data_IF_062478660012
#
_entry.id   IF_062478660012
#
_cell.length_a   1.000
_cell.length_b   1.000
_cell.length_c   1.000
_cell.angle_alpha   90.00
_cell.angle_beta   90.00
_cell.angle_gamma   90.00
#
_symmetry.space_group_name_H-M   'P 1'
#
loop_
_entity.id
_entity.type
_entity.pdbx_description
1 polymer ?
#
# COMPACT_ATOMS: atom_id res chain seq x y z
N UNK A 1 -15.64 -32.63 42.08
CA UNK A 1 -16.44 -32.22 43.04
C UNK A 1 -16.80 -30.51 42.68
N UNK A 2 -18.12 -30.38 42.46
CA UNK A 2 -19.07 -29.01 42.40
C UNK A 2 -18.52 -28.05 41.89
N UNK A 3 -19.06 -26.54 41.29
CA UNK A 3 -20.58 -26.88 40.43
C UNK A 3 -20.50 -25.11 39.76
N UNK A 4 -22.00 -25.51 39.15
CA UNK A 4 -22.45 -24.78 37.91
C UNK A 4 -22.58 -23.31 39.07
N UNK A 5 -22.08 -21.85 37.91
CA UNK A 5 -23.39 -21.00 37.85
C UNK A 5 -23.41 -20.42 36.09
N UNK A 6 -24.56 -20.75 35.54
CA UNK A 6 -24.88 -20.02 34.54
C UNK A 6 -25.46 -18.47 34.87
N UNK A 7 -25.81 -17.33 33.38
CA UNK A 7 -27.01 -16.04 34.04
C UNK A 7 -26.24 -15.23 33.09
N UNK A 8 -26.81 -14.73 32.40
CA UNK A 8 -28.39 -15.02 31.99
C UNK A 8 -28.64 -13.90 30.67
N UNK A 9 -29.65 -14.10 29.87
CA UNK A 9 -30.05 -13.84 28.69
C UNK A 9 -31.13 -12.31 29.29
N UNK A 10 -31.14 -11.16 28.57
CA UNK A 10 -32.65 -10.09 29.26
C UNK A 10 -33.90 -10.39 28.79
N UNK A 11 -34.26 -10.42 29.54
CA UNK A 11 -36.05 -10.74 29.88
C UNK A 11 -36.50 -9.30 29.23
N UNK A 12 -37.63 -8.99 28.57
CA UNK A 12 -38.38 -8.11 28.54
C UNK A 12 -39.44 -8.16 29.38
N UNK A 13 -39.55 -7.28 30.78
CA UNK A 13 -40.86 -6.80 31.86
C UNK A 13 -41.63 -5.90 31.22
N UNK A 14 -43.09 -5.86 31.48
CA UNK A 14 -43.98 -4.88 30.82
C UNK A 14 -44.50 -4.01 32.12
N UNK A 15 -45.20 -2.74 31.67
CA UNK A 15 -46.11 -2.36 31.78
C UNK A 15 -46.55 -1.15 31.70
N UNK A 16 -46.69 -0.45 31.03
CA UNK A 16 -47.67 0.88 30.20
C UNK A 16 -47.89 1.12 28.46
N UNK A 17 -48.67 0.97 28.00
CA UNK A 17 -48.89 1.64 26.78
C UNK A 17 -47.50 2.34 25.52
N UNK A 18 -47.22 1.70 24.22
CA UNK A 18 -46.41 1.95 23.82
C UNK A 18 -46.01 1.39 22.51
N UNK A 19 -47.32 0.75 21.38
CA UNK A 19 -46.77 0.11 20.63
C UNK A 19 -45.22 -0.37 19.84
N UNK A 20 -45.12 -2.06 20.24
CA UNK A 20 -44.09 -2.36 19.21
C UNK A 20 -44.44 -2.75 18.32
N UNK A 21 -44.12 -1.69 16.36
CA UNK A 21 -44.10 -2.59 15.39
C UNK A 21 -43.49 -3.36 15.05
N UNK A 22 -43.38 -4.97 14.11
CA UNK A 22 -42.89 -5.82 14.01
C UNK A 22 -43.24 -4.77 12.54
N UNK A 23 -41.74 -5.16 11.83
CA UNK A 23 -41.99 -5.26 10.25
C UNK A 23 -40.94 -6.38 9.76
N UNK A 24 -42.29 -7.31 9.52
CA UNK A 24 -41.86 -8.56 8.67
C UNK A 24 -41.35 -8.25 7.20
N UNK A 25 -40.81 -8.76 6.52
CA UNK A 25 -40.02 -8.98 5.15
C UNK A 25 -41.60 -8.77 4.22
N UNK A 26 -41.43 -8.37 3.13
CA UNK A 26 -42.01 -8.40 2.12
C UNK A 26 -41.03 -8.67 0.83
N UNK A 27 -41.17 -10.48 0.43
CA UNK A 27 -40.68 -11.10 -0.41
C UNK A 27 -42.09 -10.37 -1.94
N UNK A 28 -41.77 -10.08 -3.01
CA UNK A 28 -43.08 -10.32 -3.72
C UNK A 28 -42.56 -9.41 -5.22
N UNK A 29 -42.96 -9.57 -6.71
CA UNK A 29 -43.36 -11.39 -7.12
C UNK A 29 -43.26 -11.33 -9.03
N UNK A 30 -42.21 -11.92 -9.30
CA UNK A 30 -42.51 -11.88 -10.57
C UNK A 30 -43.67 -12.39 -11.29
N UNK A 31 -44.17 -11.19 -12.58
CA UNK A 31 -45.47 -11.61 -13.06
C UNK A 31 -45.14 -11.12 -14.60
N UNK A 32 -44.65 -11.98 -15.41
CA UNK A 32 -45.19 -11.50 -16.68
C UNK A 32 -46.47 -11.54 -17.26
N UNK A 33 -46.84 -10.28 -17.71
CA UNK A 33 -47.76 -10.73 -19.24
C UNK A 33 -47.76 -10.15 -20.27
N UNK A 34 -47.58 -10.82 -21.56
CA UNK A 34 -47.60 -10.45 -22.78
C UNK A 34 -48.58 -9.56 -23.19
N UNK A 35 -48.52 -8.90 -24.56
CA UNK A 35 -49.16 -8.79 -25.71
C UNK A 35 -49.00 -7.36 -26.27
N UNK A 36 -48.60 -7.35 -27.44
CA UNK A 36 -48.96 -6.61 -28.97
C UNK A 36 -47.93 -5.22 -28.95
N UNK A 37 -46.95 -4.81 -29.22
CA UNK A 37 -47.01 -4.39 -31.18
C UNK A 37 -47.73 -3.58 -31.61
N UNK A 38 -47.19 -2.37 -31.54
CA UNK A 38 -47.07 -1.50 -32.85
C UNK A 38 -46.11 -0.19 -32.56
N UNK A 39 -45.50 -0.37 -34.13
CA UNK A 39 -45.12 0.60 -35.07
C UNK A 39 -44.97 2.11 -34.36
N UNK A 40 -43.75 2.76 -34.62
CA UNK A 40 -43.68 4.00 -35.42
C UNK A 40 -42.19 4.25 -35.91
N UNK A 41 -42.04 4.09 -37.35
CA UNK A 41 -40.81 4.64 -37.59
C UNK A 41 -41.34 6.23 -38.32
N UNK A 42 -39.86 6.64 -38.14
CA UNK A 42 -39.46 7.48 -39.54
C UNK A 42 -40.17 9.08 -39.53
N UNK A 43 -39.27 9.96 -39.67
CA UNK A 43 -39.52 11.41 -40.22
C UNK A 43 -38.73 12.41 -39.47
N UNK A 44 -37.92 12.80 -39.72
CA UNK A 44 -37.03 13.32 -40.95
C UNK A 44 -35.67 14.21 -40.87
N UNK A 45 -34.42 14.35 -41.91
CA UNK A 45 -34.44 14.57 -43.14
C UNK A 45 -34.50 16.36 -43.01
N UNK A 46 -33.59 17.08 -43.50
CA UNK A 46 -31.87 17.76 -44.17
C UNK A 46 -31.46 18.59 -43.36
N UNK A 47 -30.63 18.76 -43.85
CA UNK A 47 -29.54 20.29 -43.54
C UNK A 47 -27.99 19.88 -44.02
N UNK A 48 -27.90 19.60 -45.25
CA UNK A 48 -26.56 19.76 -46.34
C UNK A 48 -26.37 21.42 -46.08
N UNK A 49 -24.63 21.58 -46.17
CA UNK A 49 -23.98 22.53 -46.58
C UNK A 49 -22.26 22.50 -46.16
N UNK A 50 -21.45 21.34 -46.90
CA UNK A 50 -20.54 21.90 -47.73
C UNK A 50 -19.55 23.27 -47.14
N UNK A 51 -18.32 22.80 -47.49
CA UNK A 51 -17.32 23.99 -47.10
C UNK A 51 -15.42 23.05 -46.76
N UNK A 52 -14.97 23.20 -48.14
CA UNK A 52 -13.66 21.78 -47.96
C UNK A 52 -12.37 23.11 -47.72
N UNK A 53 -11.31 22.81 -48.06
CA UNK A 53 -9.88 22.89 -47.17
C UNK A 53 -9.16 23.94 -47.76
N UNK A 54 -8.40 25.34 -46.75
CA UNK A 54 -7.12 25.56 -47.15
C UNK A 54 -6.03 25.50 -46.75
N UNK A 55 -4.97 25.46 -47.26
CA UNK A 55 -3.55 25.24 -46.18
C UNK A 55 -3.56 26.70 -46.52
N UNK A 56 -2.21 26.59 -45.28
CA UNK A 56 -1.26 28.13 -45.93
C UNK A 56 0.54 27.95 -44.88
N UNK A 57 1.13 27.96 -45.39
CA UNK A 57 2.80 27.20 -44.95
C UNK A 57 3.27 28.16 -43.63
N UNK A 58 4.04 27.39 -43.27
CA UNK A 58 5.52 27.78 -42.85
C UNK A 58 6.14 29.60 -42.43
N UNK A 59 6.21 29.68 -41.29
CA UNK A 59 7.40 31.02 -40.93
C UNK A 59 8.29 30.26 -40.29
N UNK A 60 9.56 30.25 -40.99
CA UNK A 60 10.75 30.60 -40.92
C UNK A 60 11.65 32.39 -40.89
N UNK A 61 12.61 32.50 -39.89
CA UNK A 61 13.21 33.26 -40.18
C UNK A 61 12.74 34.35 -38.64
N UNK A 62 14.01 34.72 -37.96
CA UNK A 62 15.18 34.92 -38.50
C UNK A 62 16.46 35.18 -37.15
N UNK A 63 17.68 34.59 -37.56
CA UNK A 63 18.33 34.41 -36.79
C UNK A 63 19.45 35.68 -36.86
N UNK A 64 19.21 37.10 -36.07
CA UNK A 64 20.46 37.86 -35.70
C UNK A 64 21.57 37.07 -35.38
N UNK A 65 22.46 37.29 -36.04
CA UNK A 65 24.29 36.67 -35.46
C UNK A 65 24.50 38.52 -35.29
N UNK A 66 24.46 38.54 -33.70
CA UNK A 66 25.28 39.99 -33.17
C UNK A 66 26.01 39.95 -32.56
N UNK A 67 27.70 39.99 -33.21
CA UNK A 67 29.05 40.06 -32.88
C UNK A 67 28.77 40.85 -31.40
N UNK A 68 29.28 40.22 -30.78
CA UNK A 68 29.70 40.89 -29.30
C UNK A 68 31.29 40.92 -29.35
N UNK A 69 31.92 41.95 -28.97
CA UNK A 69 33.21 42.17 -28.62
C UNK A 69 34.08 41.34 -27.43
N UNK A 70 35.18 41.49 -27.45
CA UNK A 70 36.13 40.23 -25.88
C UNK A 70 35.59 41.42 -24.78
N UNK A 71 34.81 40.76 -24.36
CA UNK A 71 34.52 41.46 -22.77
C UNK A 71 34.57 40.13 -22.04
N UNK A 72 35.52 39.88 -21.05
CA UNK A 72 35.95 39.00 -19.92
C UNK A 72 34.68 38.54 -19.49
N UNK A 73 34.24 37.53 -19.95
CA UNK A 73 32.86 36.85 -19.47
C UNK A 73 33.44 35.93 -18.35
N UNK A 74 33.63 36.74 -16.70
CA UNK A 74 33.35 35.52 -15.54
C UNK A 74 32.91 34.64 -16.04
N UNK A 75 33.53 33.51 -16.14
CA UNK A 75 32.45 32.50 -16.61
C UNK A 75 31.87 32.13 -14.73
N UNK A 76 30.47 32.61 -14.45
CA UNK A 76 30.11 32.00 -13.48
C UNK A 76 29.98 30.48 -13.72
N UNK A 77 30.82 29.69 -12.78
CA UNK A 77 30.60 28.60 -12.74
C UNK A 77 29.05 28.30 -13.36
N UNK A 78 29.39 27.07 -14.18
CA UNK A 78 27.53 26.53 -14.57
C UNK A 78 27.62 25.57 -13.38
N UNK A 79 26.99 25.62 -12.36
CA UNK A 79 26.19 25.22 -11.57
C UNK A 79 26.93 23.46 -11.50
N UNK A 80 27.72 22.64 -11.30
CA UNK A 80 27.79 21.67 -11.77
C UNK A 80 26.45 20.67 -11.27
N UNK A 81 25.94 20.14 -12.15
CA UNK A 81 24.62 19.47 -11.76
C UNK A 81 24.96 18.75 -10.48
N UNK A 82 23.99 18.79 -9.28
CA UNK A 82 24.30 18.30 -8.34
C UNK A 82 24.56 16.48 -8.09
N UNK A 83 25.70 16.21 -7.73
CA UNK A 83 26.02 14.97 -7.34
C UNK A 83 24.53 14.47 -6.93
N UNK A 84 24.40 12.93 -7.70
CA UNK A 84 23.08 12.01 -7.74
C UNK A 84 23.01 11.87 -6.64
N UNK A 85 21.73 12.59 -5.97
CA UNK A 85 21.95 12.33 -4.48
C UNK A 85 21.93 11.29 -3.67
N UNK A 86 22.70 10.18 -2.76
CA UNK A 86 22.93 9.29 -2.25
C UNK A 86 21.42 8.92 -1.76
N UNK A 87 21.47 7.55 -2.05
CA UNK A 87 20.41 6.49 -1.26
C UNK A 87 21.35 5.84 -0.46
N UNK A 88 20.88 6.64 1.21
CA UNK A 88 21.51 5.82 2.61
C UNK A 88 20.22 4.79 2.58
N UNK A 89 20.61 3.92 3.02
CA UNK A 89 19.88 3.03 4.36
C UNK A 89 19.05 3.48 5.22
N UNK A 90 17.87 3.46 5.58
CA UNK A 90 17.38 4.21 6.28
C UNK A 90 17.59 3.78 7.67
N UNK A 91 18.19 5.02 8.72
CA UNK A 91 18.34 4.42 9.70
C UNK A 91 17.66 5.05 11.02
N UNK A 92 17.11 4.87 11.69
CA UNK A 92 16.42 5.43 13.06
C UNK A 92 17.30 5.39 14.74
N UNK A 93 17.53 6.18 15.18
CA UNK A 93 18.11 6.71 16.60
C UNK A 93 16.98 6.09 17.32
N UNK A 94 17.14 5.07 18.44
CA UNK A 94 16.44 4.68 19.19
C UNK A 94 17.47 4.13 20.70
N UNK A 95 16.79 4.67 21.69
CA UNK A 95 17.31 4.20 23.07
C UNK A 95 19.36 4.45 23.08
N UNK A 96 19.94 5.44 22.18
CA UNK A 96 21.11 5.62 21.89
C UNK A 96 21.66 4.86 20.81
N UNK A 97 21.13 4.08 20.49
CA UNK A 97 21.31 3.01 19.25
C UNK A 97 20.97 3.25 17.64
N UNK A 98 21.93 2.88 16.89
CA UNK A 98 21.51 3.16 15.43
C UNK A 98 20.52 1.77 14.78
N UNK A 99 19.26 1.67 14.66
CA UNK A 99 18.20 0.72 13.90
C UNK A 99 18.61 1.06 12.58
N UNK A 100 18.42 0.08 11.52
CA UNK A 100 18.48 -0.12 10.19
C UNK A 100 17.13 -0.95 9.73
N UNK A 101 16.76 -0.40 9.16
CA UNK A 101 15.68 -1.45 7.73
C UNK A 101 16.06 -1.83 6.74
N UNK A 102 16.66 -2.91 7.08
CA UNK A 102 17.13 -3.74 5.88
C UNK A 102 16.93 -5.07 6.17
N UNK A 103 16.14 -5.46 5.52
CA UNK A 103 15.65 -7.04 5.70
C UNK A 103 15.99 -7.44 5.20
N UNK A 104 17.92 -8.14 4.67
CA UNK A 104 18.22 -8.85 3.44
C UNK A 104 17.89 -10.35 3.93
N UNK A 105 17.71 -11.03 3.33
CA UNK A 105 17.68 -12.62 3.69
C UNK A 105 19.22 -13.00 4.29
N UNK A 106 19.70 -12.57 3.55
CA UNK A 106 21.66 -12.81 4.40
C UNK A 106 21.69 -11.86 5.50
N UNK A 107 20.72 -11.09 6.42
CA UNK A 107 20.95 -10.40 7.36
C UNK A 107 20.52 -10.67 8.52
N UNK A 108 20.60 -10.73 9.74
CA UNK A 108 20.18 -11.55 10.75
C UNK A 108 19.36 -10.58 11.52
N UNK A 109 18.15 -10.95 12.25
CA UNK A 109 17.20 -10.16 12.57
C UNK A 109 17.24 -9.17 13.39
N UNK A 110 18.34 -9.75 14.79
CA UNK A 110 19.53 -9.28 15.42
C UNK A 110 20.74 -8.20 14.79
N UNK A 111 20.93 -7.04 14.52
CA UNK A 111 22.31 -6.29 14.65
C UNK A 111 23.14 -6.87 15.16
N UNK A 112 23.96 -7.23 14.42
CA UNK A 112 25.36 -7.45 15.15
C UNK A 112 26.05 -6.56 15.96
N UNK A 113 26.32 -5.29 15.76
CA UNK A 113 26.62 -4.31 15.87
C UNK A 113 26.12 -3.77 17.23
N UNK A 114 24.87 -3.36 17.66
CA UNK A 114 24.23 -3.11 18.81
C UNK A 114 23.45 -3.90 19.60
N UNK A 115 23.76 -5.65 19.37
CA UNK A 115 22.74 -6.67 20.02
C UNK A 115 21.51 -7.06 19.92
N UNK A 116 20.57 -6.01 18.95
CA UNK A 116 18.91 -5.44 18.74
C UNK A 116 18.59 -5.54 17.96
N UNK A 117 17.35 -5.80 17.74
CA UNK A 117 16.66 -6.32 16.50
C UNK A 117 16.20 -4.67 15.64
N UNK A 118 16.72 -5.46 14.37
CA UNK A 118 16.52 -4.29 13.40
C UNK A 118 15.24 -3.57 13.11
N UNK A 119 14.16 -4.39 13.37
CA UNK A 119 12.58 -4.69 13.29
C UNK A 119 12.10 -4.12 14.53
N UNK A 120 10.58 -3.11 14.53
CA UNK A 120 10.48 -2.62 15.58
C UNK A 120 9.25 -3.87 16.29
N UNK A 121 8.44 -4.13 15.27
CA UNK A 121 7.34 -5.43 15.44
C UNK A 121 7.07 -6.59 14.73
N UNK A 122 6.90 -7.91 15.19
CA UNK A 122 6.76 -8.90 14.04
C UNK A 122 5.39 -8.96 14.85
N UNK A 123 4.12 -9.25 13.45
CA UNK A 123 2.81 -10.01 13.89
C UNK A 123 2.72 -11.11 13.27
N UNK A 124 2.57 -12.91 14.22
CA UNK A 124 2.35 -13.58 14.08
C UNK A 124 0.94 -14.86 14.61
N UNK A 125 0.41 -15.52 14.47
CA UNK A 125 -0.34 -16.47 15.22
C UNK A 125 -1.16 -15.44 15.91
N UNK A 126 -1.71 -14.32 15.76
CA UNK A 126 -2.48 -13.14 16.95
C UNK A 126 -1.76 -12.77 17.88
N UNK A 127 -0.45 -12.83 17.68
CA UNK A 127 0.67 -12.45 18.34
C UNK A 127 1.56 -11.15 18.37
N UNK A 128 1.89 -10.65 18.91
CA UNK A 128 3.02 -9.90 18.33
C UNK A 128 4.26 -9.48 19.36
N UNK A 129 5.27 -9.50 18.76
CA UNK A 129 6.94 -9.17 19.24
C UNK A 129 7.42 -7.86 19.29
N UNK A 130 7.25 -7.09 20.16
CA UNK A 130 8.26 -5.79 19.85
C UNK A 130 9.86 -6.00 20.18
N UNK A 131 10.38 -5.43 19.73
CA UNK A 131 11.90 -4.93 20.37
C UNK A 131 12.30 -6.43 20.57
N UNK A 132 12.99 -6.49 22.06
CA UNK A 132 13.83 -7.08 22.76
C UNK A 132 13.03 -8.34 22.84
N UNK A 133 12.07 -8.75 22.40
CA UNK A 133 11.34 -10.39 22.61
C UNK A 133 11.68 -10.77 20.98
N UNK A 134 12.08 -10.15 20.17
CA UNK A 134 12.83 -10.68 18.67
C UNK A 134 14.17 -11.23 18.75
N UNK A 135 14.23 -12.34 18.80
CA UNK A 135 14.98 -13.17 18.35
C UNK A 135 15.90 -13.49 17.07
N UNK A 136 17.32 -13.81 16.75
CA UNK A 136 17.57 -14.23 15.33
C UNK A 136 16.95 -15.37 14.53
N UNK A 137 16.12 -16.10 15.99
CA UNK A 137 15.09 -17.40 15.53
C UNK A 137 14.09 -16.44 14.86
N UNK A 138 13.59 -15.54 14.88
CA UNK A 138 12.79 -14.71 14.14
C UNK A 138 11.53 -14.52 15.40
N UNK A 139 10.59 -15.57 15.17
CA UNK A 139 9.31 -15.76 15.94
C UNK A 139 9.69 -16.69 17.37
N UNK A 140 11.03 -17.46 17.08
CA UNK A 140 11.50 -18.89 17.33
C UNK A 140 9.69 -19.72 17.04
N UNK A 141 9.59 -19.62 16.06
CA UNK A 141 8.75 -20.86 15.32
C UNK A 141 8.81 -21.27 13.86
N UNK A 142 7.42 -21.40 13.42
CA UNK A 142 8.02 -21.26 11.90
C UNK A 142 7.39 -20.71 10.60
N UNK A 143 6.47 -19.65 11.68
CA UNK A 143 6.28 -18.77 10.75
C UNK A 143 6.69 -16.94 10.57
N UNK A 144 8.08 -17.45 10.94
CA UNK A 144 9.24 -16.26 10.38
C UNK A 144 10.87 -17.21 11.05
N UNK A 145 11.74 -16.77 9.52
CA UNK A 145 12.58 -17.55 9.50
C UNK A 145 13.86 -17.39 8.66
N UNK A 146 14.89 -17.35 8.77
CA UNK A 146 15.95 -17.10 7.79
C UNK A 146 15.95 -18.95 7.34
N UNK A 147 16.20 -18.70 5.76
CA UNK A 147 16.39 -20.13 5.32
C UNK A 147 16.91 -20.21 4.18
N UNK A 148 17.58 -21.34 3.51
CA UNK A 148 18.38 -21.48 2.20
C UNK A 148 17.95 -21.34 0.84
N UNK A 149 17.30 -20.89 0.26
CA UNK A 149 16.83 -20.47 -0.99
C UNK A 149 17.81 -21.67 -1.79
N UNK A 150 17.86 -23.03 -2.23
CA UNK A 150 18.32 -23.55 -3.15
C UNK A 150 18.54 -23.07 -4.10
N UNK A 151 17.29 -22.77 -4.98
CA UNK A 151 17.24 -22.10 -6.59
C UNK A 151 18.01 -20.60 -6.56
N UNK A 152 17.99 -20.15 -5.39
CA UNK A 152 18.83 -18.69 -5.58
C UNK A 152 19.63 -18.97 -4.95
N UNK A 153 20.60 -19.58 -3.87
CA UNK A 153 21.97 -20.06 -3.66
C UNK A 153 22.54 -19.07 -2.94
N UNK A 154 21.13 -18.80 -1.82
CA UNK A 154 21.77 -17.33 -0.66
C UNK A 154 20.29 -17.51 0.34
N UNK A 155 20.65 -16.90 1.53
CA UNK A 155 19.68 -16.94 2.65
C UNK A 155 18.65 -15.98 2.14
N UNK A 156 17.53 -16.89 2.61
CA UNK A 156 16.12 -15.47 2.39
C UNK A 156 15.31 -15.70 3.74
N UNK A 157 15.01 -14.49 3.38
CA UNK A 157 13.49 -14.77 4.98
C UNK A 157 12.30 -15.31 4.50
N UNK A 158 11.83 -15.97 4.95
CA UNK A 158 10.44 -17.13 5.03
C UNK A 158 9.63 -16.77 5.78
N UNK A 159 8.29 -16.00 5.36
CA UNK A 159 6.77 -15.76 5.92
C UNK A 159 6.15 -16.57 5.69
N UNK A 160 5.44 -17.37 6.72
CA UNK A 160 4.37 -18.03 6.72
C UNK A 160 3.24 -18.18 7.88
N UNK A 161 1.98 -17.93 6.68
CA UNK A 161 0.77 -17.87 7.80
C UNK A 161 -0.23 -19.55 7.76
N UNK A 162 -0.40 -19.37 8.66
CA UNK A 162 -0.85 -20.97 8.82
C UNK A 162 -2.77 -20.91 8.82
N UNK A 163 -3.35 -22.18 8.36
CA UNK A 163 -4.67 -21.74 8.76
C UNK A 163 -5.20 -21.81 9.97
N UNK A 164 -4.03 -22.85 11.25
CA UNK A 164 -4.82 -22.99 12.07
C UNK A 164 -4.19 -21.53 13.16
N UNK A 165 -3.56 -20.39 12.48
CA UNK A 165 -3.47 -19.26 13.25
C UNK A 165 -4.60 -18.66 14.05
N UNK A 166 -4.00 -17.97 15.63
CA UNK A 166 -5.16 -17.36 15.72
C UNK A 166 -5.06 -16.17 14.89
N UNK A 167 -6.14 -15.54 14.86
CA UNK A 167 -6.83 -14.05 14.45
C UNK A 167 -7.07 -12.83 15.76
N UNK A 168 -6.14 -11.80 15.55
CA UNK A 168 -5.94 -10.96 16.53
C UNK A 168 -6.54 -9.57 15.62
N UNK A 169 -6.23 -9.64 14.27
CA UNK A 169 -6.83 -8.56 13.55
C UNK A 169 -6.55 -9.04 11.54
N UNK A 170 -7.06 -10.43 11.60
CA UNK A 170 -6.88 -10.83 10.31
C UNK A 170 -5.62 -12.24 10.59
N UNK A 171 -5.65 -12.61 9.62
CA UNK A 171 -4.22 -13.94 9.03
C UNK A 171 -3.13 -13.14 8.72
N UNK A 172 -2.45 -13.35 9.73
CA UNK A 172 -0.64 -12.15 9.54
C UNK A 172 0.20 -12.66 9.87
N UNK A 173 1.07 -12.53 9.19
CA UNK A 173 2.91 -12.45 9.37
C UNK A 173 3.69 -11.45 9.00
N UNK A 174 3.53 -10.65 9.34
CA UNK A 174 4.54 -9.45 9.28
C UNK A 174 5.37 -8.58 10.37
N UNK A 175 6.30 -8.12 9.18
CA UNK A 175 7.59 -7.36 10.04
C UNK A 175 7.51 -6.02 9.85
N UNK A 176 7.33 -5.46 11.25
CA UNK A 176 7.06 -3.32 10.84
C UNK A 176 7.93 -2.94 10.97
N UNK A 177 8.17 -1.88 10.49
CA UNK A 177 9.55 -0.60 10.46
C UNK A 177 9.40 -0.31 11.51
N UNK A 178 10.69 0.17 12.16
CA UNK A 178 10.78 1.56 12.39
C UNK A 178 9.70 2.71 12.09
N UNK A 179 9.30 3.65 12.91
CA UNK A 179 8.55 4.81 11.87
C UNK A 179 9.20 5.60 11.26
N UNK A 180 8.83 6.05 10.02
CA UNK A 180 9.38 7.08 9.36
C UNK A 180 8.43 8.33 9.45
N UNK A 181 8.97 9.17 8.68
CA UNK A 181 8.61 10.77 8.99
C UNK A 181 7.88 10.76 7.98
N UNK A 182 7.29 11.94 7.56
CA UNK A 182 6.21 12.38 6.57
C UNK A 182 7.30 13.59 6.17
N UNK A 183 7.34 14.14 4.43
CA UNK A 183 7.48 14.64 3.88
C UNK A 183 8.79 14.61 3.77
N UNK A 184 9.61 13.39 3.67
CA UNK A 184 11.00 12.71 2.97
C UNK A 184 10.65 11.80 1.61
N UNK A 185 11.82 11.66 1.46
CA UNK A 185 11.84 10.73 0.28
C UNK A 185 12.37 9.42 0.36
N UNK A 186 11.31 8.35 0.21
CA UNK A 186 11.76 7.19 0.71
C UNK A 186 11.93 6.25 -0.55
N UNK A 187 12.70 5.13 -0.81
CA UNK A 187 12.74 4.14 -1.42
C UNK A 187 12.79 2.60 -0.75
N UNK A 188 11.29 2.26 -1.21
CA UNK A 188 12.07 0.45 -0.84
C UNK A 188 12.06 -0.29 -1.86
N UNK A 189 12.71 -0.89 -1.40
CA UNK A 189 13.12 -2.44 -2.35
C UNK A 189 12.86 -4.06 -1.62
N UNK A 190 11.69 -4.38 -2.51
CA UNK A 190 11.31 -5.70 -2.48
C UNK A 190 11.29 -6.44 -3.14
N UNK A 191 12.20 -7.63 -2.88
CA UNK A 191 12.38 -8.84 -3.61
C UNK A 191 11.78 -10.11 -3.01
N UNK A 192 11.04 -10.63 -4.01
CA UNK A 192 9.65 -11.43 -3.21
C UNK A 192 9.46 -12.68 -4.61
N UNK A 193 9.25 -13.99 -3.26
CA UNK A 193 8.69 -15.31 -4.24
C UNK A 193 8.05 -15.84 -3.56
N UNK A 194 6.80 -16.59 -3.99
CA UNK A 194 5.47 -16.96 -3.83
C UNK A 194 5.86 -18.70 -4.07
N UNK A 195 5.39 -19.25 -2.64
CA UNK A 195 5.88 -20.69 -2.63
C UNK A 195 5.79 -21.63 -4.47
N UNK A 196 6.43 -22.18 -4.74
CA UNK A 196 5.61 -22.89 -5.86
C UNK A 196 4.66 -24.00 -6.24
N UNK A 197 3.67 -23.90 -5.13
CA UNK A 197 3.01 -24.52 -4.83
C UNK A 197 1.49 -23.82 -4.51
N UNK A 198 1.53 -22.51 -4.62
CA UNK A 198 0.74 -21.27 -4.46
C UNK A 198 -0.63 -21.37 -5.45
N UNK A 199 -1.58 -21.76 -4.45
CA UNK A 199 -2.78 -21.82 -5.39
C UNK A 199 -3.08 -20.15 -5.54
N UNK A 200 -3.64 -19.84 -6.73
CA UNK A 200 -3.91 -18.54 -6.90
C UNK A 200 -5.51 -18.54 -6.82
N UNK A 201 -6.25 -19.72 -7.03
CA UNK A 201 -7.88 -20.08 -7.06
C UNK A 201 -8.08 -20.25 -5.70
N UNK A 202 -7.37 -19.78 -4.96
CA UNK A 202 -7.71 -20.01 -3.81
C UNK A 202 -9.06 -19.32 -3.09
N UNK A 203 -9.89 -19.45 -2.88
CA UNK A 203 -11.16 -18.79 -2.00
C UNK A 203 -10.63 -18.05 -1.24
N UNK A 204 -10.64 -16.84 -0.82
CA UNK A 204 -10.06 -15.92 0.26
C UNK A 204 -8.48 -15.78 -0.12
N UNK A 205 -8.12 -16.02 -1.21
CA UNK A 205 -6.69 -16.09 -0.98
C UNK A 205 -5.72 -14.82 -0.95
N UNK A 206 -6.71 -13.66 -1.67
CA UNK A 206 -5.79 -12.02 -1.93
C UNK A 206 -5.43 -11.83 -0.27
N UNK A 207 -4.15 -10.88 -0.43
CA UNK A 207 -2.89 -10.84 0.86
C UNK A 207 -2.44 -9.59 0.81
N UNK A 208 -1.88 -8.66 1.37
CA UNK A 208 -1.26 -7.77 1.19
C UNK A 208 0.92 -8.40 1.24
N UNK A 209 1.74 -7.92 0.26
CA UNK A 209 3.23 -8.44 0.83
C UNK A 209 3.90 -6.89 1.45
N UNK A 210 3.59 -5.29 1.45
CA UNK A 210 4.02 -4.61 1.49
C UNK A 210 2.94 -3.61 1.77
N UNK A 211 2.70 -2.86 2.57
CA UNK A 211 2.09 -1.73 3.04
C UNK A 211 2.56 -0.34 3.70
N UNK A 212 2.32 0.82 3.83
CA UNK A 212 2.39 1.81 4.47
C UNK A 212 1.30 2.05 5.39
N UNK A 213 1.37 2.42 6.89
CA UNK A 213 0.15 2.76 7.50
C UNK A 213 0.77 4.11 8.16
N UNK A 214 -0.49 5.17 8.33
CA UNK A 214 0.06 5.66 9.51
C UNK A 214 -0.67 5.35 10.80
N UNK A 215 -0.61 5.95 12.15
CA UNK A 215 -1.43 6.23 13.25
C UNK A 215 -2.64 6.31 13.34
N UNK A 216 -3.36 5.02 13.55
CA UNK A 216 -4.98 4.65 13.87
C UNK A 216 -5.51 6.13 14.74
N UNK A 217 -6.20 6.66 14.62
CA UNK A 217 -6.91 7.42 15.54
C UNK A 217 -7.84 6.44 16.34
N UNK A 218 -8.47 7.28 17.56
CA UNK A 218 -9.62 7.02 18.27
C UNK A 218 -10.47 6.60 17.03
N UNK A 219 -11.57 5.46 17.27
CA UNK A 219 -12.48 5.40 16.40
C UNK A 219 -12.56 5.53 14.77
N UNK A 220 -11.02 5.08 14.11
CA UNK A 220 -10.66 5.05 13.09
C UNK A 220 -9.78 4.17 12.76
N UNK A 221 -10.15 2.81 11.98
CA UNK A 221 -9.84 1.34 11.33
C UNK A 221 -8.49 2.20 10.39
N UNK A 222 -7.50 2.62 11.01
CA UNK A 222 -6.59 2.61 9.74
C UNK A 222 -6.28 1.69 8.92
N UNK A 223 -7.27 1.44 7.55
CA UNK A 223 -6.11 0.90 6.33
C UNK A 223 -4.81 1.46 6.34
N UNK A 224 -4.45 1.00 5.11
CA UNK A 224 -2.81 1.01 4.92
C UNK A 224 -3.01 1.99 3.31
N UNK A 225 -2.85 3.39 3.72
CA UNK A 225 -2.82 4.11 2.72
C UNK A 225 -1.87 3.91 1.47
N UNK A 226 -1.06 3.25 1.18
CA UNK A 226 0.30 2.58 0.23
C UNK A 226 -0.49 0.80 0.71
N UNK A 227 -0.82 0.28 -0.62
CA UNK A 227 -0.18 -1.26 -0.21
C UNK A 227 -0.02 -1.87 -1.74
N UNK A 228 0.94 -2.61 -1.63
CA UNK A 228 0.87 -3.97 -2.61
C UNK A 228 0.55 -5.20 -2.22
N UNK A 229 -0.24 -5.72 -3.05
CA UNK A 229 -0.98 -7.06 -2.93
C UNK A 229 -0.91 -8.29 -3.93
N UNK A 230 -1.26 -9.53 -3.78
CA UNK A 230 -1.34 -10.50 -4.52
C UNK A 230 -3.46 -10.75 -4.69
N UNK A 231 -4.09 -10.46 -5.77
CA UNK A 231 -4.94 -11.05 -5.86
C UNK A 231 -5.34 -11.75 -7.29
N UNK A 232 -5.77 -13.19 -7.02
CA UNK A 232 -5.22 -14.21 -8.12
C UNK A 232 -4.17 -14.22 -8.64
N UNK A 233 -3.43 -14.33 -10.19
CA UNK A 233 -2.66 -14.24 -10.66
C UNK A 233 -1.93 -12.68 -10.65
N UNK A 234 -2.47 -11.73 -10.11
CA UNK A 234 -2.18 -10.37 -9.95
C UNK A 234 -1.41 -9.67 -9.24
N UNK A 235 -0.30 -8.82 -9.07
CA UNK A 235 -0.16 -7.80 -8.51
C UNK A 235 -0.66 -6.56 -8.15
N UNK A 236 -1.50 -6.41 -7.80
CA UNK A 236 -1.86 -5.22 -7.43
C UNK A 236 -1.14 -4.15 -6.79
N UNK A 237 -1.25 -2.51 -6.79
CA UNK A 237 -0.84 -1.79 -5.81
C UNK A 237 -2.42 -0.93 -5.80
N UNK A 238 -2.20 0.21 -4.59
CA UNK A 238 -3.29 0.21 -4.32
C UNK A 238 -2.84 1.94 -3.21
N UNK A 239 -3.69 2.88 -3.42
CA UNK A 239 -3.37 4.11 -2.88
C UNK A 239 -4.97 4.53 -2.81
N UNK A 240 -4.83 4.32 -1.25
CA UNK A 240 -6.43 4.49 -0.45
C UNK A 240 -6.60 6.17 0.16
N UNK A 241 -7.43 7.20 -0.16
CA UNK A 241 -7.22 8.34 0.23
C UNK A 241 -8.40 8.52 1.02
N UNK A 242 -8.90 9.09 1.84
CA UNK A 242 -10.69 9.55 1.83
C UNK A 242 -10.85 10.44 1.29
N UNK A 243 -12.46 10.15 0.87
CA UNK A 243 -12.88 10.56 -0.14
C UNK A 243 -13.55 12.34 0.30
N UNK A 244 -13.64 12.20 1.09
CA UNK A 244 -14.09 13.67 2.80
C UNK A 244 -12.82 14.63 2.47
N UNK A 245 -11.44 13.65 2.63
CA UNK A 245 -10.34 14.66 2.50
C UNK A 245 -10.41 15.30 1.45
N UNK A 246 -10.39 14.36 0.09
CA UNK A 246 -10.19 14.89 -1.12
C UNK A 246 -11.31 15.95 -1.69
N UNK A 247 -12.04 16.20 -0.37
CA UNK A 247 -12.98 17.53 -1.19
C UNK A 247 -12.98 18.75 0.44
N UNK A 248 -12.41 18.76 1.21
CA UNK A 248 -11.66 19.50 2.00
C UNK A 248 -11.52 21.14 1.28
N UNK A 249 -12.00 22.02 2.08
CA UNK A 249 -11.50 22.82 1.27
C UNK A 249 -10.58 24.09 2.46
N UNK A 250 -10.35 23.66 3.11
CA UNK A 250 -9.15 24.13 3.75
C UNK A 250 -8.11 22.77 4.22
N UNK A 251 -6.20 23.72 4.83
CA UNK A 251 -5.50 22.48 5.33
C UNK A 251 -5.02 22.80 6.31
N UNK A 252 -4.63 22.85 7.49
CA UNK A 252 -5.23 20.98 7.80
C UNK A 252 -6.73 21.37 8.04
N UNK A 253 -7.46 20.40 8.23
CA UNK A 253 -8.82 19.86 7.97
C UNK A 253 -8.97 18.79 9.09
N UNK A 254 -9.24 18.31 10.32
CA UNK A 254 -9.97 17.39 10.39
C UNK A 254 -10.69 17.04 9.70
N UNK A 255 -10.58 15.44 9.72
CA UNK A 255 -11.80 14.38 8.89
C UNK A 255 -11.65 13.37 9.41
N UNK A 256 -13.28 13.50 9.82
CA UNK A 256 -13.75 12.03 10.29
C UNK A 256 -14.19 11.15 8.21
N UNK A 257 -13.71 10.28 8.33
CA UNK A 257 -14.14 8.93 7.11
C UNK A 257 -14.51 7.76 7.78
N UNK A 258 -14.98 7.03 7.63
CA UNK A 258 -15.65 5.72 7.68
C UNK A 258 -14.73 4.85 6.79
N UNK A 259 -14.89 3.28 7.16
CA UNK A 259 -13.94 2.33 7.24
C UNK A 259 -14.56 1.77 5.14
N UNK A 260 -15.14 2.71 4.55
CA UNK A 260 -15.49 2.49 2.81
C UNK A 260 -15.36 3.96 2.68
N UNK A 261 -14.96 5.02 2.68
CA UNK A 261 -15.18 6.10 2.38
C UNK A 261 -13.71 6.91 2.08
N UNK A 262 -13.29 5.59 1.16
CA UNK A 262 -12.09 5.79 0.26
C UNK A 262 -12.32 5.92 -1.17
N UNK A 263 -11.32 7.24 -1.68
CA UNK A 263 -11.12 7.63 -3.00
C UNK A 263 -10.49 6.42 -3.93
N UNK A 264 -10.75 5.77 -4.97
CA UNK A 264 -9.85 4.67 -5.45
C UNK A 264 -9.48 5.08 -6.55
N UNK A 265 -8.58 4.86 -6.75
CA UNK A 265 -7.25 5.31 -7.71
C UNK A 265 -6.90 3.71 -8.82
N UNK A 266 -7.80 3.75 -9.83
CA UNK A 266 -7.45 2.46 -10.93
C UNK A 266 -6.42 2.91 -11.35
N UNK A 267 -5.25 1.22 -10.84
CA UNK A 267 -4.02 1.38 -10.77
C UNK A 267 -4.03 0.62 -12.16
N UNK A 268 -3.11 -0.30 -13.26
CA UNK A 268 -2.74 -1.31 -14.11
C UNK A 268 -2.02 -2.15 -13.25
N UNK A 269 -2.80 -3.52 -13.28
CA UNK A 269 -2.02 -4.68 -12.55
C UNK A 269 -1.13 -5.35 -13.38
N UNK A 270 -0.34 -6.36 -12.33
CA UNK A 270 0.94 -6.84 -13.60
C UNK A 270 0.59 -9.03 -12.97
N UNK A 271 0.78 -9.41 -14.39
CA UNK A 271 0.73 -10.73 -13.89
C UNK A 271 1.55 -11.17 -12.81
N UNK A 272 1.53 -12.26 -11.62
CA UNK A 272 2.94 -12.84 -11.54
C UNK A 272 3.00 -14.06 -11.55
N UNK A 273 4.05 -14.87 -11.17
CA UNK A 273 4.02 -16.25 -11.36
C UNK A 273 4.37 -16.55 -9.73
N UNK A 274 4.08 -17.79 -9.43
CA UNK A 274 4.61 -18.62 -8.29
C UNK A 274 5.66 -19.62 -8.62
N UNK A 275 7.11 -19.72 -7.18
CA UNK A 275 8.45 -20.18 -7.48
C UNK A 275 9.28 -19.17 -8.57
N UNK A 276 8.78 -18.16 -8.74
CA UNK A 276 9.77 -17.03 -9.26
C UNK A 276 9.94 -16.11 -8.81
N UNK A 277 11.42 -15.02 -8.24
CA UNK A 277 11.76 -14.04 -7.49
C UNK A 277 11.11 -12.82 -8.49
N UNK A 278 10.45 -11.67 -8.35
CA UNK A 278 9.66 -10.66 -8.88
C UNK A 278 10.43 -9.59 -7.48
N UNK A 279 11.10 -8.86 -8.47
CA UNK A 279 11.75 -7.58 -7.81
C UNK A 279 10.43 -6.43 -8.07
N UNK A 280 10.47 -5.58 -6.85
CA UNK A 280 9.63 -4.50 -6.79
C UNK A 280 10.35 -3.27 -6.04
N UNK A 281 10.58 -2.18 -7.06
CA UNK A 281 10.87 -1.54 -6.10
C UNK A 281 9.91 0.15 -6.17
N UNK A 282 9.84 0.84 -4.75
CA UNK A 282 9.07 1.76 -4.82
C UNK A 282 9.47 3.12 -3.72
N UNK A 283 9.43 4.26 -5.24
CA UNK A 283 10.05 4.88 -4.38
C UNK A 283 8.36 6.03 -4.24
N UNK A 284 8.63 6.77 -2.84
CA UNK A 284 7.50 7.49 -2.58
C UNK A 284 8.19 8.80 -1.38
N UNK A 285 7.04 9.15 -1.44
CA UNK A 285 7.15 10.50 -0.87
C UNK A 285 6.03 10.78 0.14
N UNK A 286 6.45 10.67 1.65
CA UNK A 286 4.42 10.26 2.06
C UNK A 286 4.17 11.71 2.88
N UNK A 287 2.79 11.96 2.18
CA UNK A 287 2.43 13.71 2.19
C UNK A 287 0.69 13.71 2.25
N UNK A 288 0.06 13.68 3.29
CA UNK A 288 -1.38 13.73 3.16
C UNK A 288 -1.81 14.90 2.75
N UNK A 289 -1.57 15.72 2.47
CA UNK A 289 -1.95 16.89 1.43
C UNK A 289 -2.17 16.83 0.22
N UNK A 290 -3.22 17.04 -0.73
CA UNK A 290 -4.14 17.31 -1.30
C UNK A 290 -2.85 18.11 -2.39
N UNK A 291 -3.06 18.36 -3.69
CA UNK A 291 -2.02 18.93 -4.29
C UNK A 291 -2.60 20.48 -4.29
N UNK A 292 -3.76 21.14 -4.30
CA UNK A 292 -4.66 22.09 -3.97
C UNK A 292 -4.19 22.88 -2.85
N UNK A 293 -3.23 21.88 -2.02
CA UNK A 293 -3.12 22.37 -0.73
C UNK A 293 -1.61 22.57 -0.39
N UNK A 294 -0.56 22.48 -1.70
CA UNK A 294 0.66 22.60 -1.89
C UNK A 294 1.08 20.88 -1.40
N UNK A 295 0.35 19.87 -1.63
CA UNK A 295 0.63 18.53 -1.52
C UNK A 295 2.05 17.75 -2.43
N UNK A 296 3.00 17.05 -2.36
CA UNK A 296 3.61 16.70 -3.02
C UNK A 296 4.32 15.10 -2.91
N UNK A 297 3.22 14.56 -2.56
CA UNK A 297 3.19 12.95 -2.12
C UNK A 297 3.00 12.74 -3.73
N UNK A 298 3.78 11.42 -3.62
CA UNK A 298 4.09 10.61 -5.23
C UNK A 298 4.45 8.85 -4.81
N UNK A 299 3.70 8.60 -5.67
CA UNK A 299 4.30 6.90 -5.48
C UNK A 299 4.75 6.74 -7.12
N UNK A 300 6.00 5.66 -6.85
CA UNK A 300 6.18 5.68 -8.15
C UNK A 300 6.97 3.78 -8.28
N UNK A 301 6.56 2.73 -8.84
CA UNK A 301 6.52 1.65 -8.83
C UNK A 301 7.61 0.95 -10.60
N UNK A 302 8.69 0.09 -9.57
CA UNK A 302 8.99 -0.28 -10.52
C UNK A 302 8.44 -1.93 -10.47
N UNK A 303 8.70 -3.39 -11.47
CA UNK A 303 8.33 -4.38 -11.34
C UNK A 303 9.50 -5.17 -12.89
N UNK A 304 10.55 -5.72 -11.70
CA UNK A 304 11.90 -6.47 -12.60
C UNK A 304 12.02 -5.28 -13.16
N UNK A 305 12.74 -4.13 -13.00
CA UNK A 305 13.41 -2.92 -13.38
C UNK A 305 12.08 -1.89 -14.34
N UNK A 306 11.46 -2.95 -14.72
CA UNK A 306 10.79 -1.82 -16.08
C UNK A 306 9.21 -1.10 -15.07
N UNK A 307 9.37 0.74 -15.51
CA UNK A 307 8.24 1.26 -14.94
C UNK A 307 6.74 0.54 -14.58
N UNK A 308 6.36 0.58 -13.71
CA UNK A 308 4.82 0.16 -13.46
C UNK A 308 3.71 1.35 -13.01
N UNK A 309 3.73 1.83 -12.22
CA UNK A 309 3.25 2.69 -11.33
C UNK A 309 3.90 3.99 -11.56
N UNK A 310 3.38 5.06 -11.72
CA UNK A 310 3.34 6.76 -11.70
C UNK A 310 1.97 7.35 -10.99
N UNK A 311 2.02 7.44 -9.68
CA UNK A 311 1.32 8.13 -9.09
C UNK A 311 1.80 9.37 -8.12
N UNK A 312 0.60 10.24 -8.43
CA UNK A 312 1.08 11.74 -7.58
C UNK A 312 -0.28 12.44 -7.41
N UNK A 313 -0.43 12.62 -5.77
CA UNK A 313 -1.24 12.89 -4.64
C UNK A 313 -0.71 11.97 -3.72
N UNK A 314 -2.01 12.39 -2.66
CA UNK A 314 -1.61 12.12 -1.28
C UNK A 314 -1.16 10.76 -1.03
N UNK A 315 -0.72 10.47 -0.50
CA UNK A 315 0.13 8.93 0.44
C UNK A 315 0.66 9.00 2.01
N UNK A 316 -0.31 9.57 2.21
CA UNK A 316 -0.52 9.42 3.51
C UNK A 316 -2.35 10.05 3.87
N UNK A 317 -2.96 9.43 4.99
CA UNK A 317 -3.80 9.99 5.19
C UNK A 317 -3.76 11.29 6.19
N UNK A 318 -4.77 12.13 5.96
CA UNK A 318 -5.27 13.69 6.71
C UNK A 318 -4.89 13.13 8.46
N UNK A 319 -4.09 13.97 8.74
CA UNK A 319 -4.74 14.62 10.56
C UNK A 319 -4.25 13.03 10.88
N UNK A 320 -3.65 12.36 10.89
CA UNK A 320 -3.02 11.03 11.71
C UNK A 320 -1.28 11.60 12.37
N UNK A 321 -1.70 11.93 13.47
CA UNK A 321 0.00 12.11 14.02
C UNK A 321 1.01 10.57 13.47
N UNK A 322 1.96 10.84 13.47
CA UNK A 322 3.18 9.74 13.58
C UNK A 322 3.04 9.06 14.56
N UNK A 323 3.70 7.88 14.85
CA UNK A 323 4.22 7.38 13.54
C UNK A 323 3.78 6.96 12.63
N UNK A 324 4.02 7.22 11.45
CA UNK A 324 3.74 6.26 10.26
C UNK A 324 4.51 4.91 10.31
N UNK A 325 4.54 3.83 9.63
CA UNK A 325 5.60 2.72 9.51
C UNK A 325 5.28 2.08 7.84
N UNK A 326 6.30 1.33 7.72
CA UNK A 326 6.39 0.08 6.34
C UNK A 326 6.66 -1.21 7.44
N UNK A 327 5.48 -1.73 6.46
CA UNK A 327 5.10 -2.92 6.55
C UNK A 327 5.64 -4.08 5.61
N UNK A 328 5.86 -5.29 5.83
CA UNK A 328 5.96 -6.42 5.10
C UNK A 328 5.88 -7.40 5.60
N UNK A 329 5.80 -8.83 4.35
CA UNK A 329 5.18 -10.21 5.03
C UNK A 329 4.35 -10.34 4.20
N UNK A 330 3.58 -11.50 4.45
CA UNK A 330 2.34 -11.88 4.30
C UNK A 330 0.82 -11.39 5.02
N UNK A 331 0.26 -10.28 5.08
CA UNK A 331 -1.60 -10.44 5.92
C UNK A 331 -2.15 -10.69 4.66
N UNK A 332 -3.05 -12.02 5.12
CA UNK A 332 -4.04 -12.18 4.44
C UNK A 332 -5.45 -11.67 5.03
N UNK A 333 -6.30 -10.19 3.91
CA UNK A 333 -6.99 -9.86 4.42
C UNK A 333 -8.13 -10.65 3.96
N UNK A 334 -8.43 -11.39 3.14
CA UNK A 334 -9.79 -11.92 2.12
C UNK A 334 -10.35 -13.34 3.30
N UNK A 335 -9.30 -13.78 4.47
CA UNK A 335 -9.61 -14.56 5.29
C UNK A 335 -9.46 -15.52 5.26
N UNK A 336 -9.43 -16.77 5.86
CA UNK A 336 -9.07 -18.03 6.53
C UNK A 336 -8.06 -18.75 5.41
N UNK A 337 -6.75 -18.52 5.55
CA UNK A 337 -5.92 -19.23 4.59
C UNK A 337 -6.48 -21.17 4.95
N UNK A 338 -7.13 -21.32 3.68
CA UNK A 338 -7.26 -23.04 3.15
C UNK A 338 -5.76 -23.87 3.17
N UNK A 339 -4.94 -23.23 2.91
CA UNK A 339 -3.04 -24.06 3.15
C UNK A 339 -2.34 -22.84 3.64
N UNK A 340 -1.15 -23.47 4.16
CA UNK A 340 0.20 -22.78 4.31
C UNK A 340 0.17 -21.97 3.50
N UNK A 341 0.26 -20.46 3.35
CA UNK A 341 1.34 -19.48 2.67
C UNK A 341 2.02 -18.88 2.74
N UNK A 342 3.12 -19.28 2.28
CA UNK A 342 4.45 -19.07 1.92
C UNK A 342 4.93 -18.11 1.23
N UNK A 343 6.26 -17.09 1.53
CA UNK A 343 6.49 -15.97 0.89
C UNK A 343 8.05 -16.00 1.34
N UNK A 344 8.37 -15.60 0.78
CA UNK A 344 10.03 -15.71 0.59
C UNK A 344 10.55 -14.34 0.43
N UNK A 345 11.05 -13.74 0.86
CA UNK A 345 11.68 -12.65 0.86
C UNK A 345 13.62 -12.54 0.67
N UNK A 346 14.07 -12.37 -0.84
CA UNK A 346 15.52 -12.01 -0.37
C UNK A 346 15.95 -10.56 -0.02
N UNK A 347 15.13 -9.65 -0.61
CA UNK A 347 15.55 -8.22 -0.28
C UNK A 347 13.96 -7.59 0.64
N UNK A 348 14.37 -6.92 1.25
CA UNK A 348 13.25 -5.85 1.78
C UNK A 348 13.93 -5.06 2.76
N UNK A 349 14.31 -4.24 2.17
CA UNK A 349 14.98 -2.67 2.76
C UNK A 349 14.43 -0.97 2.38
N UNK A 350 14.31 -0.59 3.21
CA UNK A 350 13.91 1.10 3.16
C UNK A 350 15.90 1.55 2.87
N UNK A 351 15.54 2.43 1.89
CA UNK A 351 15.88 3.55 2.14
C UNK A 351 15.60 5.26 2.28
N UNK A 352 16.73 5.84 2.68
CA UNK A 352 15.58 7.33 3.06
C UNK A 352 16.99 8.33 1.47
N UNK A 353 16.03 8.77 0.70
CA UNK A 353 16.85 10.08 -0.45
C UNK A 353 17.06 10.99 0.88
N UNK A 354 18.42 11.50 0.95
CA UNK A 354 19.04 12.60 1.52
C UNK A 354 19.28 13.67 0.24
N UNK A 355 18.75 14.83 0.48
CA UNK A 355 19.03 16.40 -0.18
C UNK A 355 20.45 15.97 -0.06
N UNK A 356 21.06 16.56 -1.47
CA UNK A 356 22.53 16.84 -1.45
C UNK A 356 22.71 18.30 -1.06
N UNK A 357 23.50 17.94 -0.36
CA UNK A 357 24.16 19.54 0.39
C UNK A 357 24.73 20.21 -0.77
#
# INVERSE_FOLDING_TARGET
>A
MDQDVLGRRPACTGKRGGVCRLRQAARSACRMTRGRAAMCRAHLAQGLRSGAPRSWMALLAKIVIVAAGPGQLAHAAVPVPDRPCELVTYQRQMQGEVRTYAFDGSRPFINPGTGKPDVAYLDFDGRGLSDDQITNGGSNTAHISKVFDPVGGQPVTRVQVFPEDRQRFGYRTQLNAYAIEPYRHYVYELEFKLDPQWNFEMPEGAGVLWQVKGHAKPYQTGHAVMSLGVVGHELRFTVLYPAAARRARQWPSPVAWGRDDYARVAFPVRPIDAGRYHRVRIAFYPDDRPRRFGGKGYARLWLDGRPWIRYAGPTLHPDQLGPHRVDFGWYQWAGRPQSVRTVYFRTAHLYERRRCM
#
